data_IF_190035267998
#
_entry.id   IF_190035267998
#
_cell.length_a   1.000
_cell.length_b   1.000
_cell.length_c   1.000
_cell.angle_alpha   90.00
_cell.angle_beta   90.00
_cell.angle_gamma   90.00
#
_symmetry.space_group_name_H-M   'P 1'
#
loop_
_entity.id
_entity.type
_entity.pdbx_description
1 polymer ?
#
# COMPACT_ATOMS: atom_id res chain seq x y z
N UNK A 1 16.96 51.03 -20.31
CA UNK A 1 17.61 50.23 -20.18
C UNK A 1 17.32 48.77 -18.83
N UNK A 2 16.60 47.71 -19.26
CA UNK A 2 16.10 46.82 -18.48
C UNK A 2 17.54 46.12 -17.35
N UNK A 3 17.37 45.81 -16.11
CA UNK A 3 18.39 45.13 -15.44
C UNK A 3 18.33 44.19 -15.77
N UNK A 4 19.61 43.53 -16.50
CA UNK A 4 20.02 42.51 -16.84
C UNK A 4 20.16 41.53 -15.37
N UNK A 5 19.38 40.65 -15.13
CA UNK A 5 19.46 40.14 -13.62
C UNK A 5 20.35 39.07 -13.97
N UNK A 6 20.96 39.18 -12.80
CA UNK A 6 22.79 38.22 -12.98
C UNK A 6 21.98 36.40 -13.06
N UNK A 7 22.33 35.61 -13.91
CA UNK A 7 22.00 34.35 -14.56
C UNK A 7 21.97 33.48 -13.27
N UNK A 8 23.03 33.49 -12.33
CA UNK A 8 23.21 32.73 -11.15
C UNK A 8 22.26 33.15 -10.13
N UNK A 9 21.81 34.05 -9.98
CA UNK A 9 20.71 34.54 -9.28
C UNK A 9 19.34 34.66 -9.54
N UNK A 10 18.79 34.81 -10.97
CA UNK A 10 17.87 34.17 -11.43
C UNK A 10 17.78 32.63 -11.56
N UNK A 11 18.71 31.22 -11.74
CA UNK A 11 18.88 30.02 -11.59
C UNK A 11 18.60 30.00 -10.12
N UNK A 12 19.21 30.21 -9.15
CA UNK A 12 18.40 30.96 -7.64
C UNK A 12 17.25 30.86 -7.70
N UNK A 13 16.32 31.86 -7.87
CA UNK A 13 15.10 32.13 -8.02
C UNK A 13 13.90 30.88 -8.59
N UNK A 14 14.43 30.17 -9.96
CA UNK A 14 14.18 29.47 -10.34
C UNK A 14 13.53 28.31 -9.50
N UNK A 15 14.87 27.75 -8.94
CA UNK A 15 15.16 27.15 -8.36
C UNK A 15 14.02 26.89 -6.78
N UNK A 16 14.34 28.04 -6.08
CA UNK A 16 13.54 28.40 -4.85
C UNK A 16 11.92 28.05 -5.55
N UNK A 17 11.57 28.55 -6.64
CA UNK A 17 9.91 28.38 -7.15
C UNK A 17 9.82 27.06 -7.78
N UNK A 18 10.78 26.02 -7.06
CA UNK A 18 10.41 24.63 -7.78
C UNK A 18 10.71 24.54 -9.17
N UNK A 19 10.97 25.27 -9.95
CA UNK A 19 11.23 25.29 -11.66
C UNK A 19 12.63 25.41 -12.09
N UNK A 20 12.70 23.20 -11.69
CA UNK A 20 13.95 22.57 -11.48
C UNK A 20 14.40 22.45 -13.50
N UNK A 21 13.31 22.27 -14.45
CA UNK A 21 13.89 22.53 -15.30
C UNK A 21 15.04 23.67 -15.98
N UNK A 22 14.12 24.79 -16.02
CA UNK A 22 14.81 25.91 -15.93
C UNK A 22 15.84 26.50 -15.25
N UNK A 23 16.27 25.76 -14.16
CA UNK A 23 17.50 26.49 -13.59
C UNK A 23 18.58 25.58 -13.66
N UNK A 24 18.32 24.26 -13.87
CA UNK A 24 19.32 22.90 -14.96
C UNK A 24 19.67 24.10 -16.15
N UNK A 25 18.45 24.06 -16.98
CA UNK A 25 19.25 24.63 -18.24
C UNK A 25 19.97 26.60 -17.72
N UNK A 26 19.57 26.98 -17.18
CA UNK A 26 20.55 28.21 -17.05
C UNK A 26 21.74 28.08 -16.43
N UNK A 27 22.09 26.95 -15.23
CA UNK A 27 23.36 26.67 -14.94
C UNK A 27 23.71 25.97 -15.65
N UNK A 28 23.40 25.04 -16.97
CA UNK A 28 24.64 24.47 -17.72
C UNK A 28 25.08 25.66 -19.14
N UNK A 29 24.22 26.82 -19.16
CA UNK A 29 24.66 28.03 -19.70
C UNK A 29 26.20 28.92 -19.16
N UNK A 30 25.84 28.74 -17.40
CA UNK A 30 26.55 29.19 -16.84
C UNK A 30 28.04 28.86 -16.95
N UNK A 31 27.86 27.66 -16.71
CA UNK A 31 29.14 25.79 -16.53
C UNK A 31 29.94 25.68 -17.90
N UNK A 32 28.69 26.79 -19.25
CA UNK A 32 29.53 25.85 -20.56
C UNK A 32 30.66 27.89 -20.49
N UNK A 33 30.17 28.90 -19.91
CA UNK A 33 30.94 30.19 -19.56
C UNK A 33 32.26 29.95 -18.78
N UNK A 34 31.76 29.55 -17.27
CA UNK A 34 32.30 29.10 -16.92
C UNK A 34 32.38 27.72 -16.19
N UNK A 35 33.78 27.20 -16.45
CA UNK A 35 33.79 25.84 -16.20
C UNK A 35 34.28 25.44 -14.39
N UNK A 36 34.81 26.10 -13.76
CA UNK A 36 34.97 26.10 -12.22
C UNK A 36 34.13 26.92 -11.41
N UNK A 37 32.39 27.39 -12.41
CA UNK A 37 31.86 27.37 -10.67
C UNK A 37 31.31 26.58 -9.99
N UNK A 38 31.61 26.27 -9.28
CA UNK A 38 31.15 25.25 -8.27
C UNK A 38 29.87 25.34 -7.63
N UNK A 39 29.63 26.62 -7.48
CA UNK A 39 28.02 27.16 -7.25
C UNK A 39 27.00 26.71 -8.03
N UNK A 40 26.71 27.21 -9.16
CA UNK A 40 26.24 26.55 -10.40
C UNK A 40 26.26 25.45 -10.43
N UNK A 41 27.31 24.66 -10.51
CA UNK A 41 27.52 22.81 -10.61
C UNK A 41 26.19 22.95 -9.54
N UNK A 42 26.70 22.76 -8.10
CA UNK A 42 25.86 22.39 -6.80
C UNK A 42 24.72 22.92 -7.19
N UNK A 43 23.92 23.86 -7.43
CA UNK A 43 22.61 24.53 -7.54
C UNK A 43 21.95 23.36 -9.10
N UNK A 44 22.72 23.26 -10.09
CA UNK A 44 22.39 22.03 -10.95
C UNK A 44 22.02 20.82 -10.69
N UNK A 45 23.11 20.35 -9.56
CA UNK A 45 22.90 19.11 -8.97
C UNK A 45 21.64 18.89 -8.04
N UNK A 46 21.37 20.15 -6.99
CA UNK A 46 20.35 19.98 -6.81
C UNK A 46 18.89 19.94 -7.32
N UNK A 47 18.89 20.98 -8.36
CA UNK A 47 18.10 21.24 -9.38
C UNK A 47 17.72 19.44 -10.23
N UNK A 48 18.89 19.41 -10.57
CA UNK A 48 18.47 17.32 -10.74
C UNK A 48 18.01 16.28 -10.23
N UNK A 49 18.21 16.74 -8.74
CA UNK A 49 18.14 15.91 -7.33
C UNK A 49 16.81 16.03 -6.83
N UNK A 50 16.29 17.35 -6.64
CA UNK A 50 14.89 17.59 -6.14
C UNK A 50 13.85 17.22 -7.71
N UNK A 51 13.81 17.34 -8.58
CA UNK A 51 13.15 16.39 -9.99
C UNK A 51 12.92 15.21 -9.51
N UNK A 52 13.82 14.68 -9.03
CA UNK A 52 13.54 12.81 -9.00
C UNK A 52 13.59 12.28 -7.32
N UNK A 53 13.93 13.28 -6.62
CA UNK A 53 13.81 13.16 -4.97
C UNK A 53 12.72 12.49 -4.17
N UNK A 54 12.55 11.56 -3.67
CA UNK A 54 11.56 10.67 -3.05
C UNK A 54 12.14 10.68 -1.71
N UNK A 55 11.18 10.46 -0.66
CA UNK A 55 11.56 10.22 1.14
C UNK A 55 11.45 8.64 1.04
N UNK A 56 13.23 8.49 1.61
CA UNK A 56 13.40 7.09 1.65
C UNK A 56 12.14 6.61 2.92
N UNK A 57 11.86 7.14 3.87
CA UNK A 57 10.86 6.78 4.83
C UNK A 57 9.38 6.12 3.88
N UNK A 58 8.86 6.44 3.36
CA UNK A 58 7.66 5.81 2.55
C UNK A 58 7.89 5.14 1.59
N UNK A 59 9.14 4.88 0.70
CA UNK A 59 9.80 3.91 -0.25
C UNK A 59 10.14 3.18 0.38
N UNK A 60 9.29 2.03 0.14
CA UNK A 60 9.91 0.94 0.93
C UNK A 60 9.73 -0.78 0.64
N UNK A 61 10.38 -0.88 -0.59
CA UNK A 61 9.95 -1.68 -1.45
C UNK A 61 11.05 -3.00 -1.33
N UNK A 62 10.21 -3.86 -1.03
CA UNK A 62 10.32 -5.41 -0.54
C UNK A 62 10.42 -6.54 -1.98
N UNK A 63 12.27 -6.69 -2.60
CA UNK A 63 12.25 -7.82 -3.66
C UNK A 63 11.86 -9.06 -3.43
N UNK A 64 11.02 -9.87 -4.81
CA UNK A 64 11.10 -11.15 -3.92
C UNK A 64 12.08 -11.83 -3.38
N UNK A 65 13.66 -11.42 -4.10
CA UNK A 65 14.98 -11.90 -2.71
C UNK A 65 14.91 -11.44 -1.94
N UNK A 66 14.72 -10.37 -0.96
CA UNK A 66 14.50 -9.90 0.36
C UNK A 66 13.38 -10.51 0.84
N UNK A 67 12.12 -10.67 0.06
CA UNK A 67 10.79 -11.27 0.82
C UNK A 67 11.44 -13.10 1.16
N UNK A 68 12.26 -13.56 0.12
CA UNK A 68 12.28 -15.21 0.39
C UNK A 68 14.05 -15.44 1.15
N UNK A 69 14.77 -15.13 0.84
CA UNK A 69 16.33 -14.97 0.60
C UNK A 69 17.18 -14.46 2.00
N UNK A 70 16.51 -13.61 2.27
CA UNK A 70 16.90 -12.36 3.01
C UNK A 70 16.43 -13.24 5.08
N UNK A 71 16.56 -13.91 5.65
CA UNK A 71 16.29 -14.70 6.89
C UNK A 71 16.86 -13.31 8.06
N UNK A 72 16.53 -12.06 7.95
CA UNK A 72 16.57 -10.93 8.78
C UNK A 72 15.86 -11.59 10.51
N UNK A 73 14.79 -12.11 10.74
CA UNK A 73 14.32 -12.34 11.50
C UNK A 73 14.69 -13.45 12.48
N UNK A 74 14.95 -13.06 13.87
CA UNK A 74 15.58 -13.48 14.73
C UNK A 74 14.78 -15.45 15.22
N UNK A 75 13.23 -15.51 14.94
CA UNK A 75 12.81 -16.39 15.58
C UNK A 75 11.72 -16.78 14.14
N UNK A 76 12.17 -18.09 13.75
CA UNK A 76 11.28 -18.76 12.78
C UNK A 76 10.06 -19.04 12.69
N UNK A 77 9.43 -19.36 14.41
CA UNK A 77 8.16 -19.29 14.56
C UNK A 77 7.67 -18.56 15.94
N UNK A 78 7.47 -17.03 15.39
CA UNK A 78 6.89 -16.22 16.64
C UNK A 78 5.62 -16.40 17.27
N UNK A 79 5.30 -15.93 18.25
CA UNK A 79 4.17 -16.18 18.86
C UNK A 79 3.14 -15.50 17.69
N UNK A 80 1.69 -15.86 17.95
CA UNK A 80 0.94 -14.83 17.45
C UNK A 80 0.79 -13.59 17.76
N UNK A 81 0.64 -12.35 16.90
CA UNK A 81 0.44 -11.46 17.34
C UNK A 81 1.83 -10.68 18.32
N UNK A 82 3.18 -11.31 17.78
CA UNK A 82 4.81 -10.45 18.12
C UNK A 82 5.47 -10.32 16.93
N UNK A 83 4.81 -10.84 15.66
CA UNK A 83 5.49 -11.17 14.24
C UNK A 83 4.71 -10.41 13.02
N UNK A 84 5.04 -9.73 12.14
CA UNK A 84 4.38 -9.22 11.09
C UNK A 84 4.06 -10.60 9.92
N UNK A 85 4.84 -11.58 10.44
CA UNK A 85 5.01 -12.40 8.54
C UNK A 85 3.77 -13.37 9.14
N UNK A 86 3.39 -13.63 10.51
CA UNK A 86 2.14 -14.82 11.05
C UNK A 86 0.82 -13.98 10.92
N UNK A 87 -0.08 -14.92 10.39
CA UNK A 87 -1.41 -14.14 10.21
C UNK A 87 -1.62 -14.83 12.25
N UNK A 88 -2.17 -13.23 12.39
CA UNK A 88 -3.07 -13.95 14.49
C UNK A 88 -4.01 -15.02 14.67
N UNK A 89 -3.70 -15.99 15.21
CA UNK A 89 -3.91 -17.31 15.39
C UNK A 89 -5.91 -16.85 15.98
N UNK A 90 -6.25 -17.28 15.48
CA UNK A 90 -7.93 -17.42 15.87
C UNK A 90 -8.76 -16.53 16.51
N UNK A 91 -8.00 -15.26 16.99
CA UNK A 91 -8.51 -13.94 17.05
C UNK A 91 -8.57 -13.06 16.21
N UNK A 92 -9.65 -12.58 14.98
CA UNK A 92 -9.42 -11.89 14.56
C UNK A 92 -11.24 -10.36 14.62
N UNK A 93 -9.67 -9.20 15.03
CA UNK A 93 -10.64 -8.46 15.73
C UNK A 93 -11.17 -7.34 14.73
N UNK A 94 -11.69 -7.86 13.75
CA UNK A 94 -11.81 -6.97 12.48
C UNK A 94 -13.07 -7.59 11.61
N UNK A 95 -13.97 -7.03 10.24
CA UNK A 95 -14.61 -7.57 9.80
C UNK A 95 -14.02 -8.78 8.87
N UNK A 96 -14.99 -9.41 8.66
CA UNK A 96 -14.37 -11.22 8.43
C UNK A 96 -14.88 -10.85 6.40
N UNK A 97 -14.12 -11.82 6.07
CA UNK A 97 -13.85 -12.10 4.79
C UNK A 97 -15.03 -12.01 3.96
N UNK A 98 -15.67 -12.59 4.85
CA UNK A 98 -17.35 -12.51 4.14
C UNK A 98 -17.96 -10.99 4.03
N UNK A 99 -17.57 -9.83 4.59
CA UNK A 99 -17.71 -8.32 4.30
C UNK A 99 -16.39 -7.67 3.55
N UNK A 100 -15.49 -7.61 3.66
CA UNK A 100 -14.06 -6.96 3.47
C UNK A 100 -13.64 -7.89 2.50
N UNK A 101 -13.27 -7.51 1.07
CA UNK A 101 -12.38 -8.16 0.25
C UNK A 101 -11.35 -8.27 0.79
N UNK A 102 -10.20 -9.27 0.48
CA UNK A 102 -9.53 -10.32 1.12
C UNK A 102 -8.28 -10.06 -0.29
N UNK A 103 -6.90 -9.24 0.19
CA UNK A 103 -5.72 -9.66 -1.36
C UNK A 103 -5.33 -11.24 -1.23
N UNK A 104 -4.40 -11.43 -1.72
CA UNK A 104 -3.60 -12.03 -2.34
C UNK A 104 -3.18 -13.39 -0.68
N UNK A 105 -2.92 -12.88 0.32
CA UNK A 105 -1.82 -13.28 1.58
C UNK A 105 -3.18 -13.36 2.51
N UNK A 106 -4.76 -12.87 2.47
CA UNK A 106 -5.69 -13.35 3.15
C UNK A 106 -5.43 -12.08 4.23
N UNK A 107 -5.16 -11.22 4.12
CA UNK A 107 -5.06 -9.50 4.65
C UNK A 107 -6.02 -9.05 4.03
N UNK A 108 -7.26 -8.52 4.36
CA UNK A 108 -7.94 -7.22 4.05
C UNK A 108 -7.77 -6.15 3.18
N UNK A 109 -7.95 -5.60 2.51
CA UNK A 109 -8.03 -4.30 1.60
C UNK A 109 -7.98 -3.31 2.42
N UNK A 110 -6.58 -2.19 2.34
CA UNK A 110 -6.76 -1.27 3.16
C UNK A 110 -7.31 0.21 2.55
N UNK A 111 -7.51 1.29 3.31
CA UNK A 111 -8.22 2.08 2.74
C UNK A 111 -7.47 3.17 2.08
N UNK A 112 -6.20 3.13 2.62
CA UNK A 112 -4.76 3.72 1.74
C UNK A 112 -3.96 2.84 1.42
N UNK A 113 -3.55 2.79 0.22
CA UNK A 113 -2.42 2.03 -0.32
C UNK A 113 -1.31 3.10 -0.21
N UNK A 114 0.02 2.38 -0.26
CA UNK A 114 1.18 2.83 0.38
C UNK A 114 2.30 2.31 -0.72
N UNK A 115 3.90 2.78 -0.85
CA UNK A 115 4.62 1.79 -1.58
C UNK A 115 5.22 1.09 -0.49
N UNK A 116 5.02 1.01 0.48
CA UNK A 116 5.80 0.46 1.70
C UNK A 116 4.34 -0.80 1.88
N UNK A 117 3.12 -1.14 1.64
CA UNK A 117 2.35 -1.84 2.07
C UNK A 117 2.61 -3.58 2.10
N UNK A 118 2.94 -4.01 2.36
CA UNK A 118 2.81 -5.77 2.23
C UNK A 118 1.57 -5.90 2.49
N UNK A 119 1.06 -6.79 1.52
CA UNK A 119 -0.07 -7.05 1.31
C UNK A 119 -0.30 -8.54 2.08
N UNK A 120 1.19 -9.17 1.67
CA UNK A 120 1.56 -10.25 2.52
C UNK A 120 2.71 -10.91 1.66
N UNK A 121 3.58 -12.10 2.09
CA UNK A 121 4.40 -12.97 1.75
C UNK A 121 4.51 -13.84 0.83
N UNK A 122 4.71 -14.29 -0.18
CA UNK A 122 4.48 -15.23 -1.02
C UNK A 122 5.24 -16.43 -0.22
N UNK A 123 4.68 -18.17 -0.24
CA UNK A 123 5.01 -19.02 0.57
C UNK A 123 6.55 -19.74 -0.19
N UNK A 124 7.06 -19.21 -1.46
CA UNK A 124 7.90 -19.96 -2.10
C UNK A 124 8.03 -19.16 -3.38
N UNK A 125 9.39 -19.15 -4.13
CA UNK A 125 9.58 -18.56 -5.36
C UNK A 125 8.74 -19.09 -6.15
N UNK A 126 8.75 -20.16 -6.78
CA UNK A 126 7.73 -20.70 -7.65
C UNK A 126 6.48 -19.76 -8.00
N UNK A 127 5.87 -19.69 -6.53
CA UNK A 127 4.37 -19.16 -6.13
C UNK A 127 4.39 -17.70 -6.07
N UNK A 128 5.85 -16.93 -6.14
CA UNK A 128 6.16 -15.31 -6.38
C UNK A 128 6.32 -15.40 -7.63
N UNK A 129 6.81 -16.01 -8.48
CA UNK A 129 6.82 -16.30 -10.00
C UNK A 129 5.07 -16.05 -10.64
N UNK A 130 4.60 -16.87 -10.18
CA UNK A 130 3.15 -17.07 -10.97
C UNK A 130 2.18 -16.16 -10.00
N UNK A 131 2.41 -15.47 -9.20
CA UNK A 131 1.26 -13.98 -8.88
C UNK A 131 1.49 -13.28 -9.76
N UNK A 132 0.05 -12.58 -10.10
CA UNK A 132 0.67 -11.08 -10.56
C UNK A 132 1.82 -10.04 -9.74
N UNK A 133 2.61 -9.56 -10.50
CA UNK A 133 3.60 -8.68 -9.90
C UNK A 133 3.19 -7.86 -9.07
N UNK A 134 1.69 -7.50 -8.69
CA UNK A 134 0.97 -6.01 -8.08
C UNK A 134 0.46 -7.04 -6.85
N UNK A 135 0.24 -8.34 -6.67
CA UNK A 135 0.38 -8.40 -5.28
C UNK A 135 0.11 -8.37 -4.64
N UNK A 136 1.80 -8.16 -4.32
CA UNK A 136 2.59 -7.64 -3.04
C UNK A 136 3.33 -6.26 -2.67
N UNK A 137 3.00 -5.06 -3.70
CA UNK A 137 3.70 -4.12 -4.13
C UNK A 137 3.20 -3.20 -4.95
N UNK A 138 2.94 -1.80 -4.40
CA UNK A 138 2.06 -0.84 -4.19
C UNK A 138 2.41 0.23 -5.28
N UNK A 139 3.16 0.03 -6.35
CA UNK A 139 3.09 1.63 -7.09
C UNK A 139 4.20 1.88 -6.99
N UNK A 140 4.78 3.05 -8.20
CA UNK A 140 6.05 3.81 -7.74
C UNK A 140 5.96 5.38 -7.48
N UNK A 141 6.28 5.73 -6.61
CA UNK A 141 7.14 7.25 -6.37
C UNK A 141 6.50 8.94 -6.52
N UNK A 142 6.89 9.61 -6.04
CA UNK A 142 7.01 11.20 -5.76
C UNK A 142 6.79 11.66 -4.62
N UNK A 143 7.64 13.16 -3.94
CA UNK A 143 8.51 13.99 -4.19
C UNK A 143 8.56 14.81 -2.92
N UNK A 144 10.05 15.63 -3.22
CA UNK A 144 9.99 17.26 -2.75
C UNK A 144 10.39 16.99 -0.78
N UNK A 145 11.15 17.49 -0.06
CA UNK A 145 12.66 18.86 -0.61
C UNK A 145 13.35 19.05 0.75
N UNK A 146 14.39 19.13 0.97
CA UNK A 146 15.38 19.84 1.80
C UNK A 146 15.88 21.12 1.45
N UNK A 147 16.46 22.22 2.46
CA UNK A 147 17.33 23.36 2.42
C UNK A 147 19.04 23.18 2.87
N UNK A 148 19.20 24.37 2.28
CA UNK A 148 20.93 24.97 2.39
C UNK A 148 22.24 23.68 2.62
N UNK A 149 22.76 23.72 1.81
CA UNK A 149 24.23 22.50 1.20
C UNK A 149 25.58 22.72 1.43
N UNK A 150 26.37 22.21 1.72
CA UNK A 150 27.59 22.24 1.40
C UNK A 150 27.86 21.29 0.72
N UNK A 151 28.80 21.41 0.09
CA UNK A 151 29.20 20.38 -1.44
C UNK A 151 29.44 19.30 -1.39
N UNK A 152 29.53 19.03 -0.30
CA UNK A 152 30.05 17.49 -0.60
C UNK A 152 28.51 16.96 -0.02
N UNK A 153 27.52 17.50 0.34
CA UNK A 153 25.96 16.82 0.76
C UNK A 153 25.29 17.15 -0.64
N UNK A 154 25.65 18.04 -1.06
CA UNK A 154 24.90 17.48 -2.77
C UNK A 154 25.54 16.39 -3.73
N UNK A 155 26.77 16.54 -3.59
CA UNK A 155 27.18 14.86 -4.07
C UNK A 155 26.57 14.24 -3.80
N UNK A 156 26.42 14.12 -2.89
CA UNK A 156 26.15 12.36 -1.30
C UNK A 156 24.46 12.26 -2.17
N UNK A 157 23.68 13.68 -2.12
CA UNK A 157 22.17 13.68 -2.20
C UNK A 157 22.16 13.14 -3.95
N UNK A 158 23.39 13.77 -4.56
CA UNK A 158 23.08 13.06 -6.37
C UNK A 158 23.68 12.04 -6.54
N UNK A 159 24.30 11.39 -5.85
CA UNK A 159 24.75 10.07 -6.08
C UNK A 159 23.00 9.15 -5.38
N UNK A 160 23.21 9.62 -3.99
CA UNK A 160 22.20 8.38 -3.72
C UNK A 160 20.67 8.62 -4.37
N UNK A 161 20.26 9.73 -4.57
CA UNK A 161 18.76 9.94 -5.18
C UNK A 161 18.73 10.16 -6.76
N UNK A 162 19.65 10.28 -7.53
CA UNK A 162 19.66 10.41 -9.09
C UNK A 162 20.35 9.57 -9.75
N UNK A 163 21.42 9.01 -9.46
CA UNK A 163 21.92 7.90 -9.76
C UNK A 163 22.10 6.39 -9.61
N UNK A 164 21.09 6.81 -7.64
CA UNK A 164 20.45 5.10 -6.99
C UNK A 164 21.85 4.29 -6.65
N UNK A 165 23.32 5.15 -6.55
CA UNK A 165 24.51 4.13 -6.70
C UNK A 165 24.96 4.31 -5.26
N UNK A 166 24.30 3.40 -4.30
CA UNK A 166 24.08 2.97 -2.88
C UNK A 166 25.37 2.63 -2.22
N UNK A 167 26.32 2.44 -3.08
CA UNK A 167 28.11 1.88 -2.89
C UNK A 167 28.97 3.29 -2.90
N UNK A 168 29.09 4.00 -3.78
CA UNK A 168 29.77 5.12 -4.03
C UNK A 168 29.46 6.18 -3.10
N UNK A 169 27.75 6.62 -2.80
CA UNK A 169 27.04 7.00 -1.80
C UNK A 169 27.62 6.88 -0.41
N UNK A 170 27.52 5.83 -0.16
CA UNK A 170 28.47 5.27 1.00
C UNK A 170 29.82 5.56 1.23
N UNK A 171 30.89 4.86 0.42
CA UNK A 171 32.06 5.46 0.22
C UNK A 171 32.51 7.01 0.95
N UNK A 172 31.60 7.80 0.00
CA UNK A 172 31.26 9.49 -0.07
C UNK A 172 30.98 9.60 1.40
N UNK A 173 29.71 9.04 1.80
CA UNK A 173 29.45 9.34 3.54
C UNK A 173 30.54 8.58 4.43
N UNK A 174 31.40 7.72 4.52
CA UNK A 174 32.34 7.05 5.78
C UNK A 174 33.40 8.12 5.90
N UNK A 175 33.98 8.79 4.65
CA UNK A 175 34.65 9.74 4.14
C UNK A 175 34.42 11.21 4.84
N UNK A 176 33.37 11.42 4.61
CA UNK A 176 33.17 12.38 5.02
C UNK A 176 32.26 12.51 6.91
N UNK A 177 32.18 11.25 7.14
CA UNK A 177 31.95 10.77 8.61
C UNK A 177 33.41 11.42 9.42
N UNK A 178 34.72 10.63 8.92
CA UNK A 178 35.85 10.39 9.35
C UNK A 178 36.09 11.71 9.03
N UNK A 179 35.76 12.78 8.25
CA UNK A 179 36.21 14.41 8.43
C UNK A 179 35.17 14.67 9.07
N UNK A 180 34.52 14.71 9.62
CA UNK A 180 33.52 15.15 10.48
C UNK A 180 33.58 15.12 12.48
N UNK A 181 34.71 13.85 12.30
CA UNK A 181 35.05 13.15 13.27
C UNK A 181 33.87 12.84 14.22
N UNK A 182 33.27 12.04 13.48
CA UNK A 182 31.92 11.16 14.12
C UNK A 182 31.25 12.66 14.51
N UNK A 183 31.06 13.22 14.51
CA UNK A 183 29.73 14.48 15.59
C UNK A 183 28.93 14.73 14.63
N UNK A 184 28.73 14.84 13.21
CA UNK A 184 27.49 15.22 12.88
C UNK A 184 26.49 14.07 12.56
N UNK A 185 25.43 14.59 13.11
CA UNK A 185 24.10 13.40 12.97
C UNK A 185 23.77 13.34 11.77
N UNK A 186 23.99 14.25 10.62
CA UNK A 186 23.42 14.04 9.35
C UNK A 186 24.32 12.90 8.60
N UNK A 187 25.13 13.20 8.40
CA UNK A 187 26.37 11.99 8.00
C UNK A 187 25.97 10.61 8.83
N UNK A 188 25.89 10.48 9.81
CA UNK A 188 25.31 9.36 10.53
C UNK A 188 24.13 8.60 9.54
N UNK A 189 23.21 9.53 9.92
CA UNK A 189 21.54 8.99 9.22
C UNK A 189 21.94 8.34 8.14
N UNK A 190 22.62 9.38 7.05
CA UNK A 190 22.95 8.89 5.61
C UNK A 190 23.33 7.83 5.57
N UNK A 191 24.51 7.65 6.41
CA UNK A 191 25.38 6.13 6.43
C UNK A 191 24.47 5.11 6.62
N UNK A 192 23.33 5.47 7.63
CA UNK A 192 22.44 4.51 8.19
C UNK A 192 21.57 3.96 7.04
N UNK A 193 21.36 5.22 6.09
CA UNK A 193 20.40 4.90 4.91
C UNK A 193 20.95 3.97 3.61
N UNK A 194 22.35 3.92 4.00
CA UNK A 194 23.19 2.87 2.64
C UNK A 194 22.80 2.00 3.32
N UNK A 195 23.32 2.09 4.23
CA UNK A 195 23.25 -0.03 4.93
C UNK A 195 22.31 0.15 5.36
N UNK A 196 20.70 0.85 5.20
CA UNK A 196 19.62 0.04 4.93
C UNK A 196 19.27 -0.29 3.77
N UNK A 197 19.43 0.45 2.60
CA UNK A 197 19.60 0.02 1.22
C UNK A 197 20.15 -1.17 0.68
N UNK A 198 21.36 -1.42 1.53
CA UNK A 198 22.02 -2.50 1.48
C UNK A 198 21.67 -4.03 2.24
N UNK A 199 20.53 -3.70 2.38
CA UNK A 199 20.05 -4.89 3.56
C UNK A 199 20.92 -5.19 5.38
N UNK A 200 21.95 -4.27 4.94
CA UNK A 200 22.78 -4.47 6.15
C UNK A 200 22.00 -3.71 7.51
N UNK A 201 20.74 -4.02 7.86
CA UNK A 201 19.91 -3.59 9.05
C UNK A 201 20.60 -3.45 10.58
N UNK A 202 21.61 -4.32 10.94
CA UNK A 202 21.83 -4.27 12.41
C UNK A 202 23.24 -2.75 12.12
N UNK A 203 23.86 -3.06 11.42
CA UNK A 203 24.72 -1.97 10.93
C UNK A 203 23.77 -0.76 10.89
N UNK A 204 23.03 0.04 9.85
CA UNK A 204 21.67 0.95 9.97
C UNK A 204 21.44 0.82 11.26
N UNK A 205 21.09 -0.14 12.06
CA UNK A 205 20.32 0.25 13.51
C UNK A 205 21.48 0.82 14.58
N UNK A 206 22.73 0.32 14.37
CA UNK A 206 23.42 0.97 15.13
C UNK A 206 23.89 2.57 14.55
N UNK A 207 23.82 2.58 13.54
CA UNK A 207 24.01 4.38 13.43
C UNK A 207 23.15 5.33 13.28
N UNK A 208 21.48 4.58 13.54
CA UNK A 208 20.49 5.49 13.60
C UNK A 208 20.73 5.66 15.26
N UNK A 209 21.01 4.75 15.66
CA UNK A 209 20.97 4.77 17.74
C UNK A 209 21.98 5.57 17.80
N UNK A 210 22.90 5.84 16.85
CA UNK A 210 24.44 7.14 17.34
C UNK A 210 23.91 8.48 16.80
N UNK A 211 23.12 8.52 16.04
CA UNK A 211 22.41 9.71 15.44
C UNK A 211 21.77 10.10 16.52
N UNK A 212 20.55 9.65 16.82
CA UNK A 212 19.87 9.70 18.28
C UNK A 212 20.15 10.55 19.95
N UNK A 213 21.60 9.69 19.54
CA UNK A 213 22.44 10.02 20.78
C UNK A 213 23.13 12.10 20.71
N UNK A 214 23.05 12.27 19.18
CA UNK A 214 23.86 13.63 19.10
C UNK A 214 22.20 14.47 19.07
N UNK A 215 21.64 14.28 18.36
CA UNK A 215 19.99 14.93 18.13
C UNK A 215 19.17 14.00 17.96
N UNK A 216 17.82 14.78 18.72
CA UNK A 216 16.59 13.65 18.41
C UNK A 216 16.05 14.55 17.55
N UNK A 217 15.53 13.75 16.43
CA UNK A 217 14.89 14.32 15.34
C UNK A 217 13.64 13.31 15.35
N UNK A 218 12.63 13.23 14.56
CA UNK A 218 11.19 12.58 14.09
C UNK A 218 12.25 11.48 13.46
N UNK A 219 12.42 11.87 11.96
CA UNK A 219 13.24 11.11 11.07
C UNK A 219 13.79 9.65 11.83
N UNK A 220 14.81 10.35 12.76
CA UNK A 220 15.44 9.15 12.96
C UNK A 220 14.48 8.14 13.90
N UNK A 221 13.31 8.08 14.84
CA UNK A 221 12.27 7.30 14.94
C UNK A 221 11.83 6.69 13.93
N UNK A 222 11.26 6.94 12.58
CA UNK A 222 10.04 6.56 11.47
C UNK A 222 11.98 5.84 11.02
N UNK A 223 13.26 5.65 10.82
CA UNK A 223 14.18 5.21 9.63
C UNK A 223 14.08 3.89 10.59
N UNK A 224 14.20 4.59 12.31
CA UNK A 224 14.85 2.93 13.21
C UNK A 224 13.68 2.09 12.97
N UNK A 225 12.16 2.75 13.06
CA UNK A 225 11.06 1.72 13.06
C UNK A 225 10.53 0.85 12.01
N UNK A 226 11.60 1.41 10.78
CA UNK A 226 11.78 0.91 9.26
C UNK A 226 12.36 -0.35 10.02
N UNK A 227 14.02 -0.07 10.30
CA UNK A 227 14.87 -1.45 10.57
C UNK A 227 14.04 -2.44 11.37
N UNK A 228 13.53 -1.93 12.22
CA UNK A 228 12.93 -2.83 13.73
C UNK A 228 11.63 -3.73 13.06
N UNK A 229 10.82 -2.97 11.79
CA UNK A 229 9.87 -3.98 11.01
C UNK A 229 10.31 -4.69 10.00
N UNK A 230 11.59 -4.64 9.02
CA UNK A 230 11.99 -5.46 8.31
C UNK A 230 12.83 -6.68 8.97
N UNK A 231 13.18 -6.09 10.56
CA UNK A 231 14.13 -7.51 11.50
C UNK A 231 12.45 -8.08 11.79
N UNK A 232 11.53 -7.68 11.31
CA UNK A 232 9.94 -8.47 12.00
C UNK A 232 10.08 -8.27 13.53
N UNK A 233 9.91 -7.05 14.03
CA UNK A 233 10.06 -6.89 15.55
C UNK A 233 9.45 -5.72 15.66
N UNK A 234 8.38 -6.26 15.39
CA UNK A 234 6.75 -4.89 15.67
C UNK A 234 6.59 -4.65 16.81
N UNK A 235 6.84 -4.83 17.89
CA UNK A 235 7.18 -4.47 19.45
C UNK A 235 7.99 -3.87 19.91
N UNK A 236 9.09 -3.88 19.56
CA UNK A 236 10.33 -2.97 19.45
C UNK A 236 10.02 -2.31 18.96
N UNK A 237 9.55 -1.47 17.39
CA UNK A 237 9.14 -0.20 16.50
C UNK A 237 8.09 0.18 17.70
N UNK A 238 7.06 -0.48 18.22
CA UNK A 238 6.01 0.21 19.01
C UNK A 238 5.94 0.79 20.06
N UNK A 239 7.37 0.19 20.95
CA UNK A 239 7.91 0.65 22.04
C UNK A 239 8.96 2.01 22.02
N UNK A 240 9.65 1.59 20.83
CA UNK A 240 10.61 3.07 19.96
C UNK A 240 9.58 3.69 19.70
N UNK A 241 8.56 3.88 19.18
CA UNK A 241 7.52 4.96 18.71
C UNK A 241 7.00 5.59 19.94
N UNK A 242 6.82 4.60 21.19
CA UNK A 242 6.57 5.66 22.42
C UNK A 242 7.16 6.02 22.65
N UNK A 243 8.70 6.07 23.23
CA UNK A 243 9.58 6.75 23.55
C UNK A 243 9.99 8.13 22.54
N UNK A 244 9.57 8.12 21.08
CA UNK A 244 9.06 9.19 20.55
C UNK A 244 8.16 9.67 20.80
N UNK A 245 7.05 9.16 21.00
CA UNK A 245 5.93 10.25 21.47
C UNK A 245 6.02 10.93 23.06
N UNK A 246 6.68 10.35 23.67
CA UNK A 246 7.09 10.97 24.87
C UNK A 246 8.00 12.08 24.90
N UNK A 247 8.93 12.41 23.38
CA UNK A 247 9.84 13.37 23.53
C UNK A 247 9.04 14.15 22.45
N UNK A 248 7.92 14.29 21.60
CA UNK A 248 7.71 14.68 20.55
C UNK A 248 5.81 14.30 20.71
N UNK A 249 5.12 14.78 21.66
CA UNK A 249 3.61 14.05 22.07
C UNK A 249 2.50 14.60 21.02
N UNK A 250 2.95 15.05 19.87
CA UNK A 250 1.94 15.47 18.79
C UNK A 250 1.99 14.97 17.89
N UNK A 251 3.54 14.59 17.41
CA UNK A 251 4.26 14.09 15.80
C UNK A 251 2.83 13.06 15.18
N UNK A 252 2.29 13.87 14.28
CA UNK A 252 1.52 12.83 13.11
C UNK A 252 2.29 11.56 12.73
N UNK A 253 3.13 11.84 11.78
CA UNK A 253 4.03 10.81 11.36
C UNK A 253 4.13 9.76 12.12
N UNK A 254 4.43 9.99 13.27
CA UNK A 254 4.67 8.83 14.27
C UNK A 254 3.55 7.89 14.85
N UNK A 255 2.34 8.85 15.28
CA UNK A 255 1.08 8.10 15.43
C UNK A 255 0.67 7.40 14.50
N UNK A 256 0.56 8.21 12.84
CA UNK A 256 0.72 6.66 11.98
C UNK A 256 1.38 5.98 11.79
N UNK A 257 2.42 5.56 11.53
CA UNK A 257 3.67 4.59 11.78
C UNK A 257 3.23 3.76 13.02
N UNK A 258 2.43 3.99 14.29
CA UNK A 258 1.87 3.29 15.25
C UNK A 258 1.03 2.99 14.68
N UNK A 259 0.05 3.20 13.62
CA UNK A 259 -1.37 2.75 13.44
C UNK A 259 -0.89 1.69 12.20
N UNK A 260 -0.12 2.05 11.49
CA UNK A 260 0.11 1.60 10.69
C UNK A 260 0.40 0.30 10.98
N UNK A 261 1.65 -0.52 11.97
CA UNK A 261 1.89 -1.60 12.67
C UNK A 261 1.00 -2.12 13.23
N UNK A 262 -0.39 -1.32 14.04
CA UNK A 262 -1.26 -2.21 14.08
C UNK A 262 -2.28 -2.86 13.10
N UNK A 263 -2.28 -2.19 12.16
CA UNK A 263 -3.51 -2.57 10.92
C UNK A 263 -2.29 -3.88 10.52
N UNK A 264 -0.96 -3.72 10.26
CA UNK A 264 -0.18 -4.96 10.05
C UNK A 264 -0.25 -6.30 10.48
N UNK A 265 -0.84 -6.17 12.22
CA UNK A 265 -0.98 -6.67 12.85
C UNK A 265 -2.64 -7.52 13.17
N UNK A 266 -3.00 -6.75 11.56
CA UNK A 266 -4.61 -6.98 12.12
C UNK A 266 -5.87 -6.48 13.24
N UNK A 267 -4.78 -5.75 13.98
CA UNK A 267 -5.19 -5.12 15.26
C UNK A 267 -6.34 -3.77 14.88
N UNK A 268 -7.39 -3.86 14.39
CA UNK A 268 -8.05 -3.14 13.98
C UNK A 268 -8.31 -2.11 14.53
N UNK A 269 -9.03 -2.49 16.05
CA UNK A 269 -9.54 -1.69 16.86
C UNK A 269 -8.43 -0.70 17.02
N UNK A 270 -7.04 -0.82 17.85
CA UNK A 270 -5.69 -0.49 18.35
C UNK A 270 -5.77 0.59 17.29
N UNK A 271 -5.70 0.10 16.52
CA UNK A 271 -5.30 1.32 14.91
C UNK A 271 -6.23 2.64 14.35
N UNK A 272 -7.73 1.93 14.68
CA UNK A 272 -8.66 3.27 14.89
C UNK A 272 -8.56 4.61 15.40
N UNK A 273 -8.04 3.62 17.21
CA UNK A 273 -7.69 4.93 18.12
C UNK A 273 -6.29 5.64 17.40
N UNK A 274 -5.72 4.96 17.05
CA UNK A 274 -4.25 5.98 16.84
C UNK A 274 -4.65 6.94 15.78
N UNK A 275 -5.57 6.31 14.75
CA UNK A 275 -5.94 7.37 13.19
C UNK A 275 -6.96 8.23 14.11
N UNK A 276 -7.48 8.32 15.03
CA UNK A 276 -8.51 9.10 15.75
C UNK A 276 -7.68 9.92 16.18
N UNK A 277 -6.24 9.89 17.09
CA UNK A 277 -5.46 10.72 17.42
C UNK A 277 -4.89 11.49 16.21
N UNK A 278 -4.41 11.19 15.33
CA UNK A 278 -3.96 11.61 14.21
C UNK A 278 -5.01 12.65 13.40
N UNK A 279 -6.20 12.61 13.83
CA UNK A 279 -7.01 13.19 13.03
C UNK A 279 -7.62 14.66 14.11
N UNK A 280 -7.15 14.24 15.74
CA UNK A 280 -7.08 15.63 16.40
C UNK A 280 -5.95 16.32 16.29
N UNK A 281 -4.76 16.21 15.85
CA UNK A 281 -3.47 16.88 15.55
C UNK A 281 -3.31 17.25 14.21
N UNK A 282 -3.82 16.43 13.10
CA UNK A 282 -4.10 16.90 11.81
C UNK A 282 -5.18 16.26 11.38
N UNK A 283 -6.26 17.24 11.43
CA UNK A 283 -7.39 16.77 10.61
C UNK A 283 -7.44 17.07 8.71
N UNK A 284 -6.52 17.09 8.35
CA UNK A 284 -6.82 17.23 6.92
C UNK A 284 -6.03 15.66 6.54
N UNK A 285 -5.18 15.07 7.41
CA UNK A 285 -4.27 13.48 7.13
C UNK A 285 -5.39 12.68 6.40
N UNK A 286 -5.11 12.55 4.69
CA UNK A 286 -5.59 11.61 3.71
C UNK A 286 -6.06 10.40 4.12
N UNK A 287 -4.62 9.57 4.81
CA UNK A 287 -4.62 8.34 5.50
C UNK A 287 -4.94 8.16 6.51
N UNK A 288 -4.91 8.53 7.88
CA UNK A 288 -6.18 8.63 8.35
C UNK A 288 -7.50 8.42 8.39
N UNK A 289 -8.27 9.67 7.60
CA UNK A 289 -9.62 9.74 6.76
C UNK A 289 -10.25 8.69 6.10
N UNK A 290 -9.05 8.18 5.23
CA UNK A 290 -9.49 6.76 4.38
C UNK A 290 -9.58 5.44 5.21
N UNK A 291 -8.58 5.31 5.89
CA UNK A 291 -8.54 3.95 6.64
C UNK A 291 -9.91 4.22 7.87
N UNK A 292 -9.75 4.75 8.35
CA UNK A 292 -11.24 5.20 9.06
C UNK A 292 -12.41 4.84 8.14
N UNK A 293 -12.43 5.43 6.73
CA UNK A 293 -14.04 5.72 6.43
C UNK A 293 -14.04 4.33 6.01
N UNK A 294 -12.72 3.51 5.23
CA UNK A 294 -13.05 2.24 4.78
C UNK A 294 -13.43 1.02 6.11
N UNK A 295 -12.71 1.54 7.24
CA UNK A 295 -13.20 0.23 8.62
C UNK A 295 -14.99 0.86 8.83
N UNK A 296 -14.87 1.97 8.85
CA UNK A 296 -16.71 2.63 9.24
C UNK A 296 -17.63 1.55 7.93
N UNK A 297 -17.51 1.73 6.95
CA UNK A 297 -17.80 0.85 5.67
C UNK A 297 -18.14 -0.14 5.76
N UNK A 298 -16.75 -1.33 6.63
CA UNK A 298 -16.82 -2.40 6.30
C UNK A 298 -17.61 -2.67 7.76
N UNK A 299 -17.77 -1.87 8.50
CA UNK A 299 -18.68 -2.60 10.41
C UNK A 299 -20.23 -1.62 10.06
N UNK A 300 -20.65 -1.92 8.76
CA UNK A 300 -21.76 -1.57 8.33
C UNK A 300 -22.21 -0.01 8.78
N UNK A 301 -21.36 0.87 8.66
CA UNK A 301 -21.42 2.21 8.89
C UNK A 301 -21.26 3.10 7.75
N UNK A 302 -22.20 2.91 6.88
CA UNK A 302 -21.71 3.23 5.26
C UNK A 302 -22.03 4.85 5.19
N UNK A 303 -23.24 5.50 6.35
CA UNK A 303 -22.87 7.00 6.87
C UNK A 303 -22.22 7.75 7.13
N UNK A 304 -21.04 7.01 8.17
CA UNK A 304 -20.33 7.80 8.57
C UNK A 304 -18.82 7.65 7.64
N UNK A 305 -18.57 6.70 6.86
CA UNK A 305 -17.83 6.44 5.87
C UNK A 305 -18.10 7.38 4.92
N UNK A 306 -19.14 7.70 4.40
CA UNK A 306 -19.26 9.00 3.62
C UNK A 306 -19.04 10.46 3.85
N UNK A 307 -19.19 10.33 5.10
CA UNK A 307 -19.10 11.49 6.03
C UNK A 307 -16.93 11.68 6.01
N UNK A 308 -16.37 10.72 6.06
CA UNK A 308 -15.05 10.52 6.03
C UNK A 308 -14.42 10.76 4.39
N UNK A 309 -15.11 10.50 3.39
CA UNK A 309 -14.94 10.45 2.16
C UNK A 309 -15.29 11.81 1.21
N UNK A 310 -16.85 12.54 2.03
CA UNK A 310 -17.13 13.75 2.06
C UNK A 310 -16.05 15.04 2.50
N UNK A 311 -15.24 14.71 3.70
CA UNK A 311 -14.62 15.61 3.60
C UNK A 311 -13.20 15.28 2.83
N UNK A 312 -12.28 14.59 2.86
CA UNK A 312 -11.36 14.03 1.25
C UNK A 312 -12.19 15.25 0.21
N UNK A 313 -13.46 15.21 -0.05
CA UNK A 313 -13.85 16.33 -1.36
C UNK A 313 -13.71 17.18 -0.76
N UNK A 314 -13.79 17.70 0.20
CA UNK A 314 -13.81 18.86 0.67
C UNK A 314 -12.24 19.51 0.38
N UNK A 315 -11.50 19.05 1.11
CA UNK A 315 -9.99 19.58 1.17
C UNK A 315 -9.18 19.38 -0.40
N UNK A 316 -9.94 18.83 -1.40
CA UNK A 316 -9.99 19.12 -2.55
C UNK A 316 -8.81 18.12 -3.31
N UNK A 317 -9.69 16.50 -2.92
CA UNK A 317 -8.67 15.43 -3.11
C UNK A 317 -9.67 15.16 -4.76
N UNK A 318 -9.23 15.07 -5.24
CA UNK A 318 -9.83 14.51 -7.01
C UNK A 318 -9.52 13.39 -7.85
N UNK A 319 -9.76 12.07 -6.58
CA UNK A 319 -8.91 10.99 -7.46
C UNK A 319 -10.34 9.78 -7.90
N UNK A 320 -10.02 9.24 -8.98
CA UNK A 320 -10.83 7.95 -9.21
C UNK A 320 -11.47 7.38 -8.30
N UNK A 321 -10.28 6.47 -7.27
CA UNK A 321 -10.91 5.92 -5.95
C UNK A 321 -11.45 6.75 -4.95
N UNK A 322 -11.68 7.70 -4.84
CA UNK A 322 -12.23 8.52 -3.99
C UNK A 322 -13.67 8.55 -4.41
N UNK A 323 -13.86 8.83 -5.74
CA UNK A 323 -15.43 8.88 -6.38
C UNK A 323 -16.02 7.50 -6.41
N UNK A 324 -14.92 6.29 -7.15
CA UNK A 324 -15.48 5.19 -6.42
C UNK A 324 -16.12 4.74 -5.13
N UNK A 325 -15.19 5.06 -3.87
CA UNK A 325 -16.09 4.84 -2.47
C UNK A 325 -17.32 5.66 -2.12
N UNK A 326 -17.09 6.86 -2.81
CA UNK A 326 -18.29 7.96 -2.70
C UNK A 326 -19.64 7.32 -3.55
N UNK A 327 -19.43 6.87 -4.48
CA UNK A 327 -20.69 5.91 -5.34
C UNK A 327 -20.96 5.10 -4.81
N UNK A 328 -20.07 4.32 -3.88
CA UNK A 328 -20.36 2.75 -3.17
C UNK A 328 -21.07 3.17 -1.39
N UNK A 329 -20.32 4.25 -0.76
CA UNK A 329 -20.68 4.82 0.33
C UNK A 329 -22.17 5.41 0.10
N UNK A 330 -22.40 6.53 -1.04
CA UNK A 330 -23.94 7.16 -1.55
C UNK A 330 -24.67 5.16 -1.56
N UNK A 331 -24.46 4.50 -2.00
CA UNK A 331 -25.76 3.54 -2.37
C UNK A 331 -26.01 2.85 -1.20
N UNK A 332 -24.94 1.84 -0.65
CA UNK A 332 -25.06 1.77 0.88
C UNK A 332 -25.88 2.49 2.00
N UNK A 333 -25.49 3.68 1.89
CA UNK A 333 -26.53 5.06 2.91
C UNK A 333 -27.45 5.37 2.11
N UNK A 334 -28.15 4.76 1.13
CA UNK A 334 -29.28 4.96 0.74
C UNK A 334 -29.56 6.47 0.08
N UNK A 335 -28.71 6.77 -0.16
CA UNK A 335 -28.41 8.10 -1.37
C UNK A 335 -28.68 8.32 -2.86
N UNK A 336 -29.72 8.09 -3.36
CA UNK A 336 -29.64 7.51 -5.09
C UNK A 336 -29.51 8.72 -5.43
N UNK A 337 -29.29 9.86 -5.03
CA UNK A 337 -29.09 11.20 -6.14
C UNK A 337 -27.84 10.81 -6.32
N UNK A 338 -27.09 10.96 -5.86
CA UNK A 338 -25.38 11.15 -6.24
C UNK A 338 -25.33 9.98 -7.05
N UNK A 339 -25.19 8.52 -6.78
CA UNK A 339 -24.60 7.60 -7.36
C UNK A 339 -24.15 7.71 -8.18
N UNK A 340 -25.03 7.95 -9.15
CA UNK A 340 -24.58 7.55 -10.65
C UNK A 340 -23.35 8.95 -11.08
N UNK A 341 -23.95 9.71 -10.52
CA UNK A 341 -22.81 10.94 -11.41
C UNK A 341 -21.24 10.93 -10.63
N UNK A 342 -21.28 10.45 -9.52
CA UNK A 342 -20.08 10.29 -8.18
C UNK A 342 -19.50 8.70 -9.50
N UNK A 343 -20.40 7.19 -9.94
CA UNK A 343 -19.39 6.79 -10.34
C UNK A 343 -18.94 7.54 -12.42
N UNK A 344 -19.82 8.16 -13.04
CA UNK A 344 -19.31 8.81 -14.18
C UNK A 344 -18.05 9.88 -13.74
N UNK A 345 -18.02 10.52 -12.41
CA UNK A 345 -16.55 10.85 -12.76
C UNK A 345 -15.62 10.43 -12.30
N UNK A 346 -15.71 9.07 -11.70
CA UNK A 346 -14.75 7.84 -11.23
C UNK A 346 -14.59 7.51 -12.55
N UNK A 347 -15.54 7.38 -13.72
CA UNK A 347 -14.88 6.54 -15.02
C UNK A 347 -14.33 7.74 -16.03
N UNK A 348 -14.43 9.23 -15.78
CA UNK A 348 -13.61 10.25 -16.43
C UNK A 348 -12.35 10.35 -15.59
N UNK A 349 -12.33 10.12 -14.50
CA UNK A 349 -11.33 10.39 -13.79
C UNK A 349 -9.88 8.65 -13.66
N UNK A 350 -10.11 7.56 -14.29
CA UNK A 350 -9.32 6.60 -14.29
C UNK A 350 -8.56 6.66 -15.54
N UNK A 351 -7.47 6.80 -14.98
CA UNK A 351 -6.18 7.03 -15.85
C UNK A 351 -5.69 5.24 -16.11
N UNK A 352 -6.00 4.31 -15.53
CA UNK A 352 -5.65 3.07 -15.55
C UNK A 352 -6.58 1.78 -16.06
N UNK A 353 -6.87 1.59 -17.28
CA UNK A 353 -7.55 0.06 -17.36
C UNK A 353 -8.17 -0.80 -16.10
N UNK A 354 -7.14 -1.02 -15.16
CA UNK A 354 -7.79 -1.44 -13.89
C UNK A 354 -8.62 -0.81 -12.81
N UNK A 355 -8.40 0.40 -12.85
CA UNK A 355 -9.06 1.01 -12.24
C UNK A 355 -10.74 1.54 -13.21
N UNK A 356 -10.79 1.21 -14.28
CA UNK A 356 -11.68 1.93 -15.39
C UNK A 356 -12.42 0.29 -14.78
N UNK A 357 -11.76 -0.85 -14.54
CA UNK A 357 -12.49 -2.45 -14.31
C UNK A 357 -13.21 -2.18 -13.22
N UNK A 358 -12.31 -1.91 -11.90
CA UNK A 358 -13.30 -1.94 -10.46
C UNK A 358 -14.59 -0.83 -10.03
N UNK A 359 -14.59 0.21 -11.27
CA UNK A 359 -15.56 1.39 -11.07
C UNK A 359 -16.71 0.68 -11.66
N UNK A 360 -16.44 -0.18 -12.97
CA UNK A 360 -17.69 -1.04 -13.47
C UNK A 360 -18.24 -1.67 -12.30
N UNK A 361 -16.63 -2.56 -12.11
CA UNK A 361 -17.23 -3.74 -11.03
C UNK A 361 -18.35 -3.11 -9.74
N UNK A 362 -18.01 -2.26 -9.69
CA UNK A 362 -18.38 -1.56 -8.35
C UNK A 362 -19.76 -1.18 -8.93
N UNK A 363 -20.51 -0.75 -10.34
CA UNK A 363 -21.26 -0.20 -10.82
C UNK A 363 -22.33 -1.62 -10.85
N UNK A 364 -21.83 -2.61 -11.19
CA UNK A 364 -22.61 -4.04 -11.36
C UNK A 364 -22.97 -4.18 -9.86
N UNK A 365 -22.32 -4.32 -8.99
CA UNK A 365 -22.70 -4.66 -7.56
C UNK A 365 -24.06 -3.84 -7.21
N UNK A 366 -24.00 -2.30 -7.59
CA UNK A 366 -24.81 -1.41 -7.48
C UNK A 366 -26.23 -1.86 -8.14
N UNK A 367 -25.81 -2.23 -9.46
CA UNK A 367 -27.05 -2.66 -10.42
C UNK A 367 -27.90 -4.22 -10.03
N UNK A 368 -26.59 -4.85 -9.24
CA UNK A 368 -27.58 -6.35 -8.70
C UNK A 368 -28.20 -5.90 -7.29
N UNK A 369 -27.79 -5.23 -6.72
CA UNK A 369 -28.67 -4.52 -5.54
C UNK A 369 -29.51 -3.80 -5.98
N UNK A 370 -29.78 -2.85 -7.06
CA UNK A 370 -31.16 -2.56 -7.61
C UNK A 370 -32.30 -3.51 -8.18
N UNK A 371 -31.92 -4.45 -8.88
CA UNK A 371 -32.17 -5.33 -9.12
C UNK A 371 -32.13 -5.81 -10.83
N UNK A 372 -31.55 -4.94 -11.19
CA UNK A 372 -31.47 -4.97 -12.72
C UNK A 372 -30.24 -6.18 -13.02
N UNK A 373 -30.55 -7.50 -13.22
CA UNK A 373 -29.68 -8.45 -13.71
C UNK A 373 -29.05 -8.20 -14.88
N UNK A 374 -29.67 -7.80 -15.59
CA UNK A 374 -29.10 -7.37 -17.29
C UNK A 374 -28.26 -6.18 -17.12
N UNK A 375 -28.32 -5.23 -16.55
CA UNK A 375 -27.43 -4.03 -16.66
C UNK A 375 -26.05 -4.40 -15.80
N UNK A 376 -26.33 -5.38 -14.29
CA UNK A 376 -25.50 -6.04 -13.48
C UNK A 376 -24.30 -7.07 -14.79
N UNK A 377 -24.88 -7.68 -15.62
CA UNK A 377 -24.31 -8.48 -16.31
C UNK A 377 -23.57 -7.99 -17.63
N UNK A 378 -24.03 -6.52 -17.98
CA UNK A 378 -23.27 -5.87 -18.83
C UNK A 378 -22.04 -5.26 -18.10
N UNK A 379 -22.09 -4.37 -16.74
CA UNK A 379 -20.89 -4.17 -16.45
C UNK A 379 -20.14 -5.36 -16.05
N UNK A 380 -20.00 -6.65 -15.80
CA UNK A 380 -19.66 -7.44 -15.33
C UNK A 380 -18.87 -8.00 -16.70
N UNK A 381 -19.37 -7.49 -18.41
CA UNK A 381 -18.61 -7.98 -19.16
C UNK A 381 -17.70 -6.96 -19.26
N UNK A 382 -18.05 -5.51 -19.30
CA UNK A 382 -16.94 -4.19 -19.08
C UNK A 382 -15.81 -4.47 -18.21
N UNK A 383 -16.22 -5.48 -17.00
CA UNK A 383 -15.13 -5.12 -15.98
C UNK A 383 -14.08 -6.41 -16.72
N UNK A 384 -14.39 -7.42 -17.34
CA UNK A 384 -13.66 -8.18 -18.11
C UNK A 384 -12.87 -7.95 -19.38
N UNK A 385 -13.15 -7.11 -19.84
CA UNK A 385 -13.26 -6.79 -21.36
C UNK A 385 -11.91 -5.88 -21.03
N UNK A 386 -11.92 -4.94 -20.02
CA UNK A 386 -10.84 -3.81 -19.25
C UNK A 386 -9.55 -4.53 -18.75
N UNK A 387 -10.48 -5.37 -17.57
CA UNK A 387 -9.62 -6.15 -17.00
C UNK A 387 -9.42 -7.80 -16.97
N UNK A 388 -8.61 -8.43 -17.54
CA UNK A 388 -9.20 -10.09 -18.28
C UNK A 388 -8.84 -11.04 -17.02
N UNK A 389 -8.39 -10.67 -15.90
CA UNK A 389 -7.69 -11.15 -14.79
C UNK A 389 -8.41 -10.89 -13.69
N UNK A 390 -9.68 -10.36 -13.29
CA UNK A 390 -10.42 -9.94 -12.42
C UNK A 390 -11.68 -10.81 -12.00
N UNK A 391 -10.91 -11.52 -11.04
CA UNK A 391 -11.91 -13.02 -11.04
C UNK A 391 -12.79 -12.80 -9.74
N UNK A 392 -13.23 -11.15 -9.15
CA UNK A 392 -14.40 -10.92 -8.73
C UNK A 392 -15.61 -11.29 -9.53
N UNK A 393 -15.46 -10.48 -10.64
CA UNK A 393 -16.26 -10.01 -11.54
C UNK A 393 -16.56 -11.67 -12.75
N UNK A 394 -15.54 -12.78 -12.57
CA UNK A 394 -15.75 -13.76 -12.94
C UNK A 394 -17.03 -14.67 -12.34
N UNK A 395 -16.20 -14.42 -10.37
CA UNK A 395 -17.79 -15.38 -9.53
C UNK A 395 -18.87 -14.51 -9.77
N UNK A 396 -18.80 -13.01 -9.93
CA UNK A 396 -20.52 -12.48 -9.72
C UNK A 396 -20.90 -13.07 -11.60
N UNK A 397 -20.18 -13.02 -12.64
CA UNK A 397 -20.89 -13.65 -13.59
C UNK A 397 -21.51 -14.95 -13.62
N UNK A 398 -20.51 -15.61 -13.20
CA UNK A 398 -20.69 -17.37 -12.98
C UNK A 398 -22.48 -17.19 -12.25
N UNK A 399 -22.78 -16.72 -11.12
CA UNK A 399 -23.86 -16.51 -10.26
C UNK A 399 -24.76 -15.85 -10.97
N UNK A 400 -24.66 -15.14 -12.18
CA UNK A 400 -25.54 -14.18 -12.88
C UNK A 400 -26.45 -15.46 -13.92
N UNK A 401 -25.47 -15.92 -14.61
CA UNK A 401 -25.44 -17.04 -15.82
C UNK A 401 -26.15 -18.75 -14.49
N UNK A 402 -25.46 -19.09 -13.39
CA UNK A 402 -26.23 -19.63 -12.53
C UNK A 402 -27.59 -19.41 -12.24
N UNK A 403 -28.04 -18.27 -12.13
CA UNK A 403 -29.32 -17.97 -11.92
C UNK A 403 -30.39 -18.00 -13.36
N UNK A 404 -29.51 -17.61 -14.31
CA UNK A 404 -29.73 -17.86 -15.88
C UNK A 404 -30.35 -19.39 -16.47
N UNK A 405 -29.95 -20.41 -15.14
CA UNK A 405 -29.74 -21.88 -15.59
C UNK A 405 -28.58 -22.27 -16.57
N UNK A 406 -27.41 -21.46 -17.04
CA UNK A 406 -26.72 -21.69 -17.73
C UNK A 406 -25.18 -22.34 -16.50
N UNK A 407 -25.52 -23.71 -16.43
CA UNK A 407 -25.03 -24.54 -15.63
C UNK A 407 -23.22 -24.44 -16.30
N UNK A 408 -23.06 -24.72 -16.99
CA UNK A 408 -21.47 -25.22 -17.64
C UNK A 408 -21.11 -23.95 -18.04
N UNK A 409 -21.34 -22.41 -18.47
CA UNK A 409 -21.01 -21.40 -18.61
C UNK A 409 -20.79 -20.59 -17.15
N UNK A 410 -21.58 -20.56 -15.98
CA UNK A 410 -20.90 -20.48 -14.72
C UNK A 410 -20.64 -21.80 -14.22
N UNK A 411 -20.28 -23.33 -14.59
CA UNK A 411 -18.68 -23.79 -14.39
C UNK A 411 -17.37 -23.03 -14.44
N UNK A 412 -17.25 -22.92 -15.94
CA UNK A 412 -16.00 -22.44 -16.42
C UNK A 412 -16.05 -21.27 -15.53
N UNK A 413 -16.66 -20.46 -15.97
CA UNK A 413 -16.72 -18.90 -14.90
C UNK A 413 -15.90 -19.42 -13.44
N UNK A 414 -16.37 -19.98 -12.68
CA UNK A 414 -16.20 -20.47 -11.41
C UNK A 414 -14.31 -21.01 -11.44
N UNK A 415 -14.03 -21.93 -12.77
CA UNK A 415 -12.94 -22.38 -12.50
C UNK A 415 -11.75 -21.37 -12.80
N UNK A 416 -12.36 -20.68 -13.77
CA UNK A 416 -11.03 -19.21 -13.92
C UNK A 416 -11.19 -18.46 -12.76
N UNK A 417 -12.00 -18.04 -12.30
CA UNK A 417 -12.00 -17.27 -11.07
C UNK A 417 -10.78 -17.89 -9.81
N UNK A 418 -11.72 -19.21 -9.28
CA UNK A 418 -10.85 -20.00 -8.45
C UNK A 418 -9.46 -20.20 -8.35
N UNK A 419 -8.85 -20.03 -10.36
CA UNK A 419 -7.91 -20.29 -10.81
C UNK A 419 -6.42 -18.59 -10.62
N UNK A 420 -7.49 -17.39 -10.85
CA UNK A 420 -6.49 -16.50 -10.54
C UNK A 420 -6.42 -15.78 -9.40
N UNK A 421 -7.72 -16.27 -8.52
CA UNK A 421 -7.51 -15.87 -7.22
C UNK A 421 -7.92 -17.06 -6.09
N UNK A 422 -7.03 -17.87 -5.97
CA UNK A 422 -7.35 -19.09 -4.97
C UNK A 422 -7.34 -18.71 -3.68
N UNK A 423 -7.39 -17.26 -3.15
CA UNK A 423 -7.02 -16.76 -1.62
C UNK A 423 -8.88 -16.73 -1.40
N UNK A 424 -9.44 -16.61 -2.52
CA UNK A 424 -10.85 -15.79 -2.74
C UNK A 424 -11.81 -17.20 -2.14
N UNK A 425 -12.32 -17.13 -1.55
CA UNK A 425 -13.42 -18.40 -0.70
C UNK A 425 -14.77 -18.41 -1.41
N UNK A 426 -15.13 -17.63 -2.49
CA UNK A 426 -16.04 -17.37 -2.94
C UNK A 426 -16.65 -18.31 -4.52
N UNK A 427 -15.38 -18.53 -4.64
CA UNK A 427 -15.12 -18.37 -6.12
C UNK A 427 -15.18 -20.58 -5.81
N UNK A 428 -14.75 -20.79 -5.08
CA UNK A 428 -14.32 -22.47 -4.72
C UNK A 428 -15.57 -22.86 -4.04
N UNK A 429 -16.42 -22.06 -2.96
CA UNK A 429 -18.26 -22.26 -2.61
C UNK A 429 -18.67 -22.41 -3.25
N UNK A 430 -19.12 -21.51 -4.62
CA UNK A 430 -20.06 -21.25 -5.25
C UNK A 430 -19.16 -22.20 -6.35
N UNK A 431 -18.74 -22.83 -6.72
CA UNK A 431 -17.93 -24.42 -7.49
C UNK A 431 -18.73 -25.44 -6.81
N UNK A 432 -18.36 -25.73 -5.46
CA UNK A 432 -18.77 -26.50 -4.35
C UNK A 432 -20.26 -26.91 -4.52
N UNK A 433 -21.11 -25.48 -4.12
CA UNK A 433 -22.36 -25.56 -4.25
C UNK A 433 -23.10 -26.00 -5.68
N UNK A 434 -22.46 -25.80 -7.24
CA UNK A 434 -22.75 -25.96 -8.09
C UNK A 434 -22.64 -27.48 -8.54
N UNK A 435 -21.27 -28.19 -8.59
CA UNK A 435 -21.25 -29.35 -8.45
C UNK A 435 -22.04 -30.27 -8.00
N UNK A 436 -22.39 -29.65 -6.15
CA UNK A 436 -23.34 -30.77 -5.66
C UNK A 436 -24.41 -30.84 -5.95
N UNK A 437 -24.83 -29.64 -6.92
CA UNK A 437 -26.73 -29.82 -7.60
C UNK A 437 -26.33 -30.53 -8.96
N UNK A 438 -24.97 -31.09 -9.57
CA UNK A 438 -24.73 -32.16 -10.70
C UNK A 438 -24.86 -33.28 -10.59
N UNK A 439 -24.59 -33.34 -8.91
CA UNK A 439 -24.18 -34.90 -8.11
C UNK A 439 -23.19 -35.28 -8.57
N UNK A 440 -21.67 -34.22 -8.76
CA UNK A 440 -20.37 -34.71 -8.83
C UNK A 440 -20.00 -34.01 -7.31
N UNK A 441 -20.11 -35.23 -6.31
CA UNK A 441 -19.85 -35.07 -4.85
C UNK A 441 -17.73 -34.97 -4.76
N UNK A 442 -17.49 -35.69 -5.54
CA UNK A 442 -16.13 -35.65 -5.46
C UNK A 442 -15.35 -33.95 -5.83
N UNK A 443 -15.96 -33.31 -6.82
CA UNK A 443 -15.28 -32.08 -7.36
C UNK A 443 -15.23 -30.99 -6.12
N UNK A 444 -16.70 -31.24 -5.79
CA UNK A 444 -17.10 -30.53 -4.88
C UNK A 444 -16.95 -30.62 -3.40
N UNK A 445 -16.70 -31.44 -2.91
CA UNK A 445 -15.33 -32.21 -1.62
C UNK A 445 -13.77 -31.33 -1.77
N UNK A 446 -13.50 -31.39 -3.44
CA UNK A 446 -12.10 -30.54 -3.06
C UNK A 446 -12.30 -29.15 -3.37
N UNK A 447 -13.36 -28.74 -3.62
CA UNK A 447 -13.69 -27.22 -4.02
C UNK A 447 -13.92 -26.61 -2.09
N UNK A 448 -14.70 -27.50 -1.77
CA UNK A 448 -15.29 -27.03 -0.04
C UNK A 448 -13.84 -27.05 0.61
N UNK A 449 -12.99 -27.88 0.50
CA UNK A 449 -11.65 -27.83 1.28
C UNK A 449 -11.22 -26.65 0.85
N UNK A 450 -10.70 -26.09 -0.19
CA UNK A 450 -10.37 -24.87 -0.87
C UNK A 450 -10.72 -23.70 -0.40
N UNK A 451 -12.32 -23.58 -0.08
CA UNK A 451 -12.63 -22.89 0.59
C UNK A 451 -12.56 -22.35 2.13
N UNK A 452 -12.67 -23.77 2.81
CA UNK A 452 -12.20 -23.96 3.84
C UNK A 452 -10.93 -23.43 4.06
N UNK A 453 -9.90 -23.67 3.13
CA UNK A 453 -8.14 -23.31 3.65
C UNK A 453 -8.53 -21.70 3.30
N UNK A 454 -9.03 -21.26 2.66
CA UNK A 454 -9.55 -19.47 2.05
C UNK A 454 -9.94 -19.30 3.21
N UNK A 455 -11.15 -19.40 3.87
CA UNK A 455 -11.97 -18.89 4.85
C UNK A 455 -12.69 -19.80 5.90
N UNK A 456 -11.63 -20.49 7.07
CA UNK A 456 -11.70 -21.62 7.45
C UNK A 456 -13.36 -21.47 8.88
N UNK A 457 -13.47 -20.12 9.22
CA UNK A 457 -14.60 -20.13 9.55
C UNK A 457 -16.13 -19.90 9.21
N UNK A 458 -15.97 -20.52 7.73
CA UNK A 458 -17.23 -20.22 6.97
C UNK A 458 -18.14 -21.00 7.29
N UNK A 459 -19.12 -21.01 8.43
CA UNK A 459 -20.35 -21.72 8.17
C UNK A 459 -20.60 -22.83 7.09
N UNK A 460 -21.10 -22.13 6.03
CA UNK A 460 -21.93 -23.18 4.96
C UNK A 460 -20.73 -23.80 5.03
N UNK A 461 -19.65 -23.91 4.09
CA UNK A 461 -18.58 -24.53 3.83
C UNK A 461 -18.41 -25.11 4.44
N UNK A 462 -18.32 -25.44 6.12
CA UNK A 462 -18.12 -26.31 7.54
C UNK A 462 -19.80 -27.03 6.74
N UNK A 463 -20.82 -26.84 7.30
CA UNK A 463 -21.69 -27.60 6.69
C UNK A 463 -21.64 -27.99 5.69
N UNK A 464 -21.27 -28.00 4.15
CA UNK A 464 -21.22 -28.75 3.37
C UNK A 464 -19.98 -30.09 3.23
N UNK A 465 -19.21 -29.72 4.02
CA UNK A 465 -18.15 -30.35 4.30
C UNK A 465 -18.71 -31.59 5.13
N UNK A 466 -19.55 -31.49 6.31
CA UNK A 466 -19.89 -32.52 6.81
C UNK A 466 -20.97 -33.06 6.33
N UNK A 467 -22.12 -32.84 5.32
CA UNK A 467 -23.25 -33.26 4.78
C UNK A 467 -21.97 -34.11 3.62
N UNK A 468 -20.98 -33.76 2.88
CA UNK A 468 -20.55 -34.76 1.85
C UNK A 468 -19.61 -35.66 2.09
N UNK A 469 -19.26 -35.62 3.79
CA UNK A 469 -18.71 -36.54 4.47
C UNK A 469 -19.77 -37.68 4.98
N UNK A 470 -20.78 -36.92 5.22
CA UNK A 470 -21.70 -38.15 5.80
C UNK A 470 -22.16 -38.94 4.05
N UNK A 471 -22.56 -38.26 3.02
CA UNK A 471 -22.88 -38.99 1.61
C UNK A 471 -21.58 -39.97 1.60
N UNK A 472 -20.07 -39.64 2.00
CA UNK A 472 -19.07 -40.42 1.88
C UNK A 472 -18.90 -41.91 2.54
N UNK A 473 -19.46 -41.76 3.37
CA UNK A 473 -19.27 -42.50 5.62
C UNK A 473 -20.66 -43.77 4.58
N UNK A 474 -21.70 -43.50 3.82
CA UNK A 474 -23.25 -43.99 3.59
C UNK A 474 -22.55 -45.32 2.60
N UNK A 475 -21.74 -44.69 1.76
CA UNK A 475 -21.59 -45.61 0.30
C UNK A 475 -20.39 -46.62 0.36
#
# INVERSE_FOLDING_TARGET
MGLETEPLLQAWSYFRRRKFELCCQTCTRILEQEPYDQVAWSLKTRALTEMVYVDEIDVDQEGIAEMMLDENAIAQVARPGTSLKQAVGKKFDGPSPAVRPVTQSGRPISGFVRPSTQSGRPGTMEQAIKTPRTASTARPITSASGRYVRLGTTLFEYIFHHENDVKNALDLAALATEHSNFKDWWWKMQLGKCYYRLGLYREAEKQFKSALTHQIMVDMFLYLGKVYIRMDQPLTALTLFKQGLDRFPKEVSILCAVARIHEEMNNMISATEYYKEVLKQDNTNIEAIACIGSNHFYTDQPEIALRFYRRLLQMGVYNCQLFNNLGLCCFYAQQYDMILTSFERALSLAENEDEVAEVWYNLGHVAVGIGDLNLAYQCFKLTLSNNNDHAEAYNNLAVLEMRKNRVEQARALLQTASSLAPHMYEPHINFAFLSEKIGDLQSSYVAAQKSAAAFPNHVETQQLIEKLRQHFAVI
#
